data_IF_044515133054
#
_entry.id   IF_044515133054
#
_cell.length_a   1.000
_cell.length_b   1.000
_cell.length_c   1.000
_cell.angle_alpha   90.00
_cell.angle_beta   90.00
_cell.angle_gamma   90.00
#
_symmetry.space_group_name_H-M   'P 1'
#
loop_
_entity.id
_entity.type
_entity.pdbx_description
1 polymer ?
#
# COMPACT_ATOMS: atom_id res chain seq x y z
N UNK A 1 -27.59 -68.82 2.73
CA UNK A 1 -27.73 -68.21 4.02
C UNK A 1 -26.31 -67.17 3.93
N UNK A 2 -25.99 -65.90 3.91
CA UNK A 2 -24.88 -65.18 3.81
C UNK A 2 -24.79 -64.70 5.31
N UNK A 3 -23.12 -64.94 5.64
CA UNK A 3 -22.87 -64.14 7.09
C UNK A 3 -21.50 -65.07 6.94
N UNK A 4 -20.28 -63.60 7.78
CA UNK A 4 -20.21 -62.39 7.53
C UNK A 4 -18.51 -62.60 7.22
N UNK A 5 -18.13 -61.22 5.92
CA UNK A 5 -16.84 -61.39 6.02
C UNK A 5 -16.96 -59.95 7.04
N UNK A 6 -15.54 -60.57 8.36
CA UNK A 6 -14.72 -59.95 8.92
C UNK A 6 -13.42 -58.82 8.28
N UNK A 7 -14.15 -57.78 8.12
CA UNK A 7 -13.41 -56.27 7.51
C UNK A 7 -12.00 -56.01 8.80
N UNK A 8 -10.82 -56.67 8.69
CA UNK A 8 -9.62 -56.16 9.01
C UNK A 8 -9.76 -54.46 9.07
N UNK A 9 -10.13 -53.83 10.05
CA UNK A 9 -9.77 -52.37 9.94
C UNK A 9 -8.01 -52.03 10.01
N UNK A 10 -7.72 -51.57 8.81
CA UNK A 10 -6.26 -51.51 8.93
C UNK A 10 -6.45 -49.68 9.37
N UNK A 11 -6.29 -49.47 10.56
CA UNK A 11 -5.41 -48.49 10.98
C UNK A 11 -4.81 -47.58 10.17
N UNK A 12 -5.14 -46.72 9.42
CA UNK A 12 -4.04 -45.41 9.19
C UNK A 12 -3.83 -44.43 9.85
N UNK A 13 -2.77 -44.82 10.38
CA UNK A 13 -1.72 -43.97 11.19
C UNK A 13 -2.03 -42.55 10.59
N UNK A 14 -2.87 -41.45 10.69
CA UNK A 14 -2.36 -39.92 10.84
C UNK A 14 -1.14 -40.05 10.78
N UNK A 15 -0.21 -39.33 10.13
CA UNK A 15 1.33 -38.88 10.08
C UNK A 15 0.86 -36.99 11.07
N UNK A 16 1.05 -37.64 11.57
CA UNK A 16 0.52 -36.00 12.44
C UNK A 16 2.30 -35.17 11.56
N UNK A 17 1.95 -34.11 11.07
CA UNK A 17 2.69 -32.70 10.87
C UNK A 17 4.00 -32.64 12.02
N UNK A 18 5.06 -33.64 12.09
CA UNK A 18 5.66 -33.87 13.10
C UNK A 18 7.02 -33.22 12.73
N UNK A 19 7.79 -32.06 12.72
CA UNK A 19 8.76 -31.43 12.63
C UNK A 19 10.00 -31.84 11.61
N UNK A 20 9.66 -31.45 10.54
CA UNK A 20 10.70 -31.08 9.18
C UNK A 20 11.88 -30.68 9.88
N UNK A 21 13.15 -31.94 11.02
CA UNK A 21 14.35 -31.16 11.32
C UNK A 21 15.25 -31.88 10.06
N UNK A 22 15.86 -30.55 9.79
CA UNK A 22 16.91 -30.97 8.63
C UNK A 22 17.62 -32.25 9.00
N UNK A 23 18.44 -32.94 8.26
CA UNK A 23 19.03 -33.98 8.78
C UNK A 23 20.18 -33.77 9.29
N UNK A 24 21.02 -32.85 9.41
CA UNK A 24 22.27 -32.41 9.94
C UNK A 24 21.81 -31.75 11.46
N UNK A 25 21.30 -31.36 11.90
CA UNK A 25 20.72 -30.34 12.89
C UNK A 25 21.35 -29.34 12.97
N UNK A 26 21.59 -28.36 12.14
CA UNK A 26 22.00 -27.23 11.86
C UNK A 26 20.96 -26.23 12.18
N UNK A 27 21.07 -25.85 13.40
CA UNK A 27 20.49 -24.48 12.78
C UNK A 27 20.96 -23.33 12.09
N UNK A 28 20.57 -23.62 10.96
CA UNK A 28 21.41 -22.31 10.29
C UNK A 28 20.20 -21.04 10.14
N UNK A 29 20.45 -20.42 10.24
CA UNK A 29 20.49 -18.81 10.68
C UNK A 29 19.41 -18.26 9.69
N UNK A 30 18.05 -17.60 9.48
CA UNK A 30 17.79 -17.06 8.32
C UNK A 30 18.93 -16.37 7.38
N UNK A 31 19.15 -16.53 6.30
CA UNK A 31 20.30 -16.11 5.36
C UNK A 31 19.78 -14.19 5.45
N UNK A 32 18.91 -13.72 5.70
CA UNK A 32 18.50 -12.63 5.48
C UNK A 32 18.21 -12.22 7.19
N UNK A 33 19.11 -11.49 7.79
CA UNK A 33 18.93 -11.51 9.16
C UNK A 33 18.68 -9.80 9.91
N UNK A 34 18.44 -8.79 8.25
CA UNK A 34 18.82 -7.73 9.23
C UNK A 34 17.79 -7.10 7.86
N UNK A 35 17.41 -5.96 8.43
CA UNK A 35 16.73 -4.86 7.00
C UNK A 35 17.14 -3.77 6.58
N UNK A 36 17.01 -3.22 5.46
CA UNK A 36 17.63 -2.09 4.30
C UNK A 36 16.75 -0.95 5.04
N UNK A 37 17.46 0.23 4.67
CA UNK A 37 16.83 1.33 5.01
C UNK A 37 15.55 1.77 4.12
N UNK A 38 14.24 1.60 4.72
CA UNK A 38 13.21 2.02 4.12
C UNK A 38 12.70 0.74 3.40
N UNK A 39 12.82 -0.63 3.88
CA UNK A 39 12.72 -1.90 2.97
C UNK A 39 11.52 -2.25 3.70
N UNK A 40 10.70 -3.13 2.75
CA UNK A 40 8.96 -3.70 2.92
C UNK A 40 9.60 -5.07 3.61
N UNK A 41 8.92 -5.59 4.17
CA UNK A 41 8.78 -7.03 4.12
C UNK A 41 8.48 -7.92 3.02
N UNK A 42 7.73 -7.37 1.70
CA UNK A 42 7.83 -8.23 1.15
C UNK A 42 9.11 -8.16 0.09
N UNK A 43 9.95 -7.60 -0.10
CA UNK A 43 11.61 -7.04 0.00
C UNK A 43 12.27 -8.12 0.91
N UNK A 44 12.39 -7.88 1.94
CA UNK A 44 12.97 -8.40 2.42
C UNK A 44 12.97 -10.02 2.59
N UNK A 45 11.29 -10.61 2.04
CA UNK A 45 10.92 -12.00 1.87
C UNK A 45 11.43 -12.29 0.55
N UNK A 46 11.42 -11.40 -0.34
CA UNK A 46 12.28 -11.72 -1.91
C UNK A 46 13.66 -11.79 -1.84
N UNK A 47 14.48 -11.03 -0.84
CA UNK A 47 16.07 -11.31 -0.43
C UNK A 47 15.77 -12.99 0.02
N UNK A 48 15.73 -12.98 0.79
CA UNK A 48 15.23 -14.16 1.70
C UNK A 48 14.97 -15.48 -0.07
N UNK A 49 13.91 -15.58 -0.35
CA UNK A 49 13.54 -16.11 -1.26
C UNK A 49 14.95 -16.72 -2.51
N UNK A 50 15.71 -15.58 -2.74
CA UNK A 50 16.44 -15.61 -3.71
C UNK A 50 18.02 -16.10 -3.18
N UNK A 51 18.42 -15.34 -1.93
CA UNK A 51 19.36 -16.19 -1.21
C UNK A 51 19.53 -17.42 -0.24
N UNK A 52 18.12 -18.05 -0.39
CA UNK A 52 18.03 -19.34 0.25
C UNK A 52 17.71 -20.77 -0.71
N UNK A 53 17.53 -20.14 -2.32
CA UNK A 53 17.75 -20.91 -3.50
C UNK A 53 16.34 -21.08 -3.41
N UNK A 54 15.16 -21.08 -3.06
CA UNK A 54 13.89 -21.12 -2.98
C UNK A 54 13.47 -21.56 -4.59
N UNK A 55 12.92 -22.35 -4.53
CA UNK A 55 12.67 -23.06 -6.39
C UNK A 55 10.44 -22.37 -6.38
N UNK A 56 10.53 -23.04 -6.07
CA UNK A 56 8.80 -22.22 -5.42
C UNK A 56 8.88 -21.06 -4.63
N UNK A 57 7.78 -19.91 -4.81
CA UNK A 57 7.53 -19.29 -3.91
C UNK A 57 6.56 -20.03 -2.77
N UNK A 58 6.14 -20.79 -2.95
CA UNK A 58 5.35 -21.84 -1.69
C UNK A 58 6.74 -22.05 -0.80
N UNK A 59 7.90 -22.62 -1.09
CA UNK A 59 8.95 -22.53 0.05
C UNK A 59 9.52 -21.86 0.41
N UNK A 60 9.75 -20.55 0.16
CA UNK A 60 9.82 -19.21 1.32
C UNK A 60 8.60 -18.65 2.04
N UNK A 61 6.91 -18.91 1.14
CA UNK A 61 6.15 -18.94 1.95
C UNK A 61 5.60 -19.52 3.38
N UNK A 62 5.96 -21.25 3.34
CA UNK A 62 6.39 -21.90 3.98
C UNK A 62 7.80 -22.35 5.32
N UNK A 63 8.29 -20.84 5.11
CA UNK A 63 9.83 -20.77 5.89
C UNK A 63 9.89 -19.40 6.23
N UNK A 64 8.76 -18.64 6.04
CA UNK A 64 8.65 -17.28 6.15
C UNK A 64 7.60 -17.37 7.96
N UNK A 65 6.70 -18.15 6.68
CA UNK A 65 4.67 -17.29 6.69
C UNK A 65 4.16 -18.78 7.33
N UNK A 66 4.82 -19.66 7.40
CA UNK A 66 4.17 -21.06 7.61
C UNK A 66 2.93 -21.57 7.20
N UNK A 67 2.76 -21.42 5.75
CA UNK A 67 1.58 -21.16 4.65
C UNK A 67 2.41 -21.21 3.89
N UNK A 68 2.05 -22.27 2.34
CA UNK A 68 2.37 -22.59 1.27
C UNK A 68 1.69 -21.21 0.19
N UNK A 69 1.13 -20.50 0.90
CA UNK A 69 0.62 -19.11 -0.25
C UNK A 69 0.16 -17.86 0.35
N UNK A 70 -0.60 -18.46 1.81
CA UNK A 70 -0.79 -17.24 2.86
C UNK A 70 0.73 -16.38 2.99
N UNK A 71 0.51 -14.93 3.30
CA UNK A 71 1.91 -14.29 3.03
C UNK A 71 2.55 -13.61 2.22
N UNK A 72 2.14 -14.29 0.94
CA UNK A 72 2.91 -13.81 -0.17
C UNK A 72 2.23 -12.16 -1.31
N UNK A 73 1.44 -11.61 -0.54
CA UNK A 73 0.88 -10.40 -0.75
C UNK A 73 1.83 -9.53 -0.36
N UNK A 74 2.02 -8.55 -1.39
CA UNK A 74 3.15 -7.42 -0.96
C UNK A 74 2.54 -5.71 -1.00
N UNK A 75 1.23 -5.94 -0.47
CA UNK A 75 0.23 -4.79 -0.43
C UNK A 75 -0.25 -4.99 1.24
N UNK A 76 -0.07 -5.99 1.73
CA UNK A 76 -1.01 -6.34 2.96
C UNK A 76 -0.36 -7.96 3.38
N UNK A 77 0.36 -8.06 4.37
CA UNK A 77 0.98 -8.90 4.89
C UNK A 77 -0.16 -10.06 5.86
N UNK A 78 0.29 -11.32 6.32
CA UNK A 78 -0.18 -11.89 7.16
C UNK A 78 0.47 -12.91 7.98
N UNK A 79 0.05 -13.44 8.75
CA UNK A 79 0.47 -14.03 9.53
C UNK A 79 1.73 -13.65 10.03
N UNK A 80 2.02 -12.25 10.96
CA UNK A 80 2.84 -12.08 11.13
C UNK A 80 3.44 -12.89 12.45
N UNK A 81 2.56 -13.33 13.15
CA UNK A 81 3.06 -14.01 14.56
C UNK A 81 3.59 -14.94 14.09
N UNK A 82 3.99 -15.53 12.88
CA UNK A 82 4.84 -16.69 12.55
C UNK A 82 5.86 -16.24 12.48
N UNK A 83 5.76 -15.23 11.35
CA UNK A 83 7.13 -14.56 10.92
C UNK A 83 7.91 -14.04 12.25
N UNK A 84 7.48 -13.22 13.08
CA UNK A 84 7.82 -13.00 14.26
C UNK A 84 8.56 -14.46 15.18
N UNK A 85 7.81 -15.40 15.42
CA UNK A 85 8.43 -16.71 15.63
C UNK A 85 9.53 -17.53 15.02
N UNK A 86 9.39 -17.28 13.73
CA UNK A 86 10.66 -17.96 13.31
C UNK A 86 11.88 -17.03 12.70
N UNK A 87 11.80 -15.51 12.82
CA UNK A 87 12.92 -14.87 12.85
C UNK A 87 13.41 -14.37 14.62
N UNK A 88 12.86 -15.08 15.15
CA UNK A 88 12.97 -15.17 16.46
C UNK A 88 12.81 -14.06 17.51
N UNK A 89 12.47 -13.46 16.71
CA UNK A 89 12.03 -11.78 16.97
C UNK A 89 12.91 -10.75 16.91
N UNK A 90 14.17 -10.70 15.79
CA UNK A 90 15.04 -10.18 15.51
C UNK A 90 14.98 -9.20 14.90
N UNK A 91 13.81 -9.57 13.53
CA UNK A 91 13.15 -8.35 12.79
C UNK A 91 12.01 -7.46 13.30
N UNK A 92 11.67 -7.63 14.57
CA UNK A 92 11.18 -6.42 15.29
C UNK A 92 9.87 -8.05 15.61
N UNK A 93 8.87 -6.97 16.51
CA UNK A 93 7.42 -6.92 16.90
C UNK A 93 6.62 -6.66 15.29
N UNK A 94 4.98 -7.73 15.65
CA UNK A 94 4.43 -7.43 14.71
C UNK A 94 3.90 -5.64 14.53
N UNK A 95 4.02 -5.07 15.61
CA UNK A 95 4.02 -3.68 15.65
C UNK A 95 4.68 -3.02 14.83
N UNK A 96 5.95 -3.37 15.60
CA UNK A 96 7.36 -2.47 14.27
C UNK A 96 7.19 -2.80 12.68
N UNK A 97 6.97 -3.96 12.66
CA UNK A 97 6.75 -4.40 11.50
C UNK A 97 5.52 -3.77 10.95
N UNK A 98 4.31 -3.51 10.76
CA UNK A 98 3.40 -3.00 10.58
C UNK A 98 3.83 -1.52 10.43
N UNK A 99 4.07 -0.95 11.07
CA UNK A 99 4.28 0.81 10.78
C UNK A 99 5.79 0.75 10.07
N UNK A 100 6.40 -0.18 10.32
CA UNK A 100 7.55 0.42 9.42
C UNK A 100 8.35 -0.28 8.25
N UNK A 101 7.68 -1.89 7.96
CA UNK A 101 7.63 -2.31 6.80
C UNK A 101 6.76 -3.09 5.84
N UNK A 102 5.77 -2.25 6.74
CA UNK A 102 4.35 -2.38 5.21
C UNK A 102 3.81 -0.66 4.98
N UNK A 103 3.44 -1.09 3.72
CA UNK A 103 1.85 0.41 3.63
C UNK A 103 0.75 0.86 4.39
N UNK A 104 0.25 -0.19 5.44
CA UNK A 104 -0.78 0.53 6.27
C UNK A 104 -0.78 1.56 6.91
N UNK A 105 0.58 2.13 7.94
CA UNK A 105 0.05 3.30 8.50
C UNK A 105 -0.25 4.67 7.50
N UNK A 106 0.00 4.64 6.23
CA UNK A 106 -0.69 5.44 5.18
C UNK A 106 -2.49 5.13 5.37
N UNK A 107 -2.86 4.36 5.92
CA UNK A 107 -4.85 4.36 5.70
C UNK A 107 -5.32 4.10 7.53
N UNK A 108 -4.23 4.20 8.46
CA UNK A 108 -4.76 4.55 9.98
C UNK A 108 -4.85 5.90 9.87
N UNK A 109 -4.84 7.01 9.96
CA UNK A 109 -4.86 7.52 10.71
C UNK A 109 -6.54 8.21 9.79
N UNK A 110 -6.86 7.75 8.94
CA UNK A 110 -8.30 7.72 8.08
C UNK A 110 -9.12 7.11 8.72
N UNK A 111 -8.75 5.80 9.95
CA UNK A 111 -9.81 4.91 10.05
C UNK A 111 -9.82 5.51 11.91
N UNK A 112 -10.53 5.03 12.79
CA UNK A 112 -10.76 4.65 14.34
C UNK A 112 -9.65 3.87 14.33
N UNK A 113 -9.00 4.13 16.13
CA UNK A 113 -8.11 3.50 17.19
C UNK A 113 -8.32 1.79 17.20
N UNK A 114 -9.39 1.58 17.12
CA UNK A 114 -10.38 0.85 16.91
C UNK A 114 -10.25 -0.46 16.14
N UNK A 115 -10.10 0.83 14.79
CA UNK A 115 -10.40 -0.20 13.54
C UNK A 115 -8.97 -0.74 12.74
N UNK A 116 -8.13 -0.16 13.58
CA UNK A 116 -6.36 0.23 13.36
C UNK A 116 -5.89 -1.04 14.63
N UNK A 117 -6.54 -1.20 15.38
CA UNK A 117 -6.17 -2.48 16.55
C UNK A 117 -6.94 -3.71 15.40
N UNK A 118 -8.24 -3.71 15.20
CA UNK A 118 -8.50 -4.82 14.21
C UNK A 118 -7.61 -5.54 13.24
N UNK A 119 -7.05 -4.32 12.44
CA UNK A 119 -6.41 -4.54 10.92
C UNK A 119 -4.89 -5.56 11.63
N UNK A 120 -4.46 -5.00 13.03
CA UNK A 120 -3.39 -5.39 13.29
C UNK A 120 -3.42 -6.91 14.24
N UNK A 121 -4.46 -6.81 14.60
CA UNK A 121 -5.07 -8.19 14.90
C UNK A 121 -4.92 -9.65 13.85
N UNK A 122 -5.80 -8.62 12.71
CA UNK A 122 -5.89 -9.64 11.36
C UNK A 122 -4.95 -9.72 10.69
N UNK A 123 -3.93 -8.87 10.47
CA UNK A 123 -2.21 -8.93 10.10
C UNK A 123 -1.65 -10.27 10.93
N UNK A 124 -1.63 -10.44 12.18
CA UNK A 124 -1.20 -11.05 13.18
C UNK A 124 -0.95 -13.02 12.41
N UNK A 125 -2.89 -13.11 12.35
CA UNK A 125 -3.25 -14.21 12.25
C UNK A 125 -3.54 -14.56 10.58
N UNK A 126 -4.24 -15.06 10.04
CA UNK A 126 -4.58 -15.96 8.57
C UNK A 126 -5.72 -15.23 8.87
N UNK A 127 -6.05 -14.24 7.65
CA UNK A 127 -6.83 -13.43 7.12
C UNK A 127 -8.07 -14.46 6.36
N UNK A 128 -9.00 -14.55 7.81
CA UNK A 128 -10.23 -15.31 7.25
C UNK A 128 -11.29 -14.17 6.44
N UNK A 129 -12.43 -14.87 6.02
CA UNK A 129 -13.14 -14.42 4.81
C UNK A 129 -13.76 -12.93 5.49
N UNK A 130 -14.48 -13.06 6.50
CA UNK A 130 -15.09 -12.01 7.11
C UNK A 130 -14.16 -10.37 7.64
N UNK A 131 -12.74 -10.75 7.72
CA UNK A 131 -11.89 -9.66 8.17
C UNK A 131 -11.07 -9.01 6.76
N UNK A 132 -11.29 -9.64 5.40
CA UNK A 132 -10.89 -9.42 4.41
C UNK A 132 -11.63 -7.80 3.81
N UNK A 133 -12.97 -7.99 4.13
CA UNK A 133 -13.75 -6.91 3.93
C UNK A 133 -13.80 -5.49 4.15
N UNK A 134 -13.46 -5.19 5.11
CA UNK A 134 -13.13 -4.14 5.79
C UNK A 134 -11.87 -4.00 5.52
N UNK A 135 -11.25 -4.25 5.48
CA UNK A 135 -9.83 -4.21 4.89
C UNK A 135 -9.75 -4.05 3.09
N UNK A 136 -10.23 -4.62 2.92
CA UNK A 136 -10.24 -4.46 0.67
C UNK A 136 -11.13 -3.52 1.28
N UNK A 137 -12.51 -2.56 2.03
CA UNK A 137 -12.93 -1.37 1.51
C UNK A 137 -12.24 -0.64 1.95
N UNK A 138 -11.43 -0.28 2.94
CA UNK A 138 -10.40 0.83 3.53
C UNK A 138 -9.36 0.63 2.19
N UNK A 139 -9.02 -0.10 1.74
CA UNK A 139 -7.91 -0.48 0.13
C UNK A 139 -8.59 -0.33 -1.20
N UNK A 140 -9.87 -0.05 -1.75
CA UNK A 140 -11.13 -0.16 -2.53
C UNK A 140 -11.60 0.59 -3.00
N UNK A 141 -11.87 1.81 -3.85
CA UNK A 141 -12.94 1.97 -5.16
C UNK A 141 -11.76 1.96 -6.34
N UNK A 142 -10.82 2.11 -6.02
CA UNK A 142 -9.38 2.94 -7.08
C UNK A 142 -8.51 1.34 -7.38
N UNK A 143 -8.97 0.67 -8.52
CA UNK A 143 -8.09 -0.66 -8.71
C UNK A 143 -7.24 -1.06 -7.86
N UNK A 144 -8.20 -2.70 -7.81
CA UNK A 144 -7.66 -3.94 -6.91
C UNK A 144 -6.21 -4.24 -6.53
N UNK A 145 -5.39 -3.38 -7.34
CA UNK A 145 -4.08 -3.84 -7.64
C UNK A 145 -3.09 -2.67 -7.37
N UNK A 146 -2.51 -2.85 -6.15
CA UNK A 146 -1.07 -1.98 -6.18
C UNK A 146 -0.06 -2.20 -6.71
N UNK A 147 0.69 -1.93 -7.90
CA UNK A 147 1.48 -2.24 -8.42
C UNK A 147 2.83 -1.84 -7.60
N UNK A 148 3.58 -2.72 -7.72
CA UNK A 148 5.18 -2.89 -7.63
C UNK A 148 5.53 -1.83 -8.30
N UNK A 149 6.10 -0.94 -8.16
CA UNK A 149 7.04 0.60 -8.08
C UNK A 149 8.67 0.96 -7.77
N UNK A 150 9.30 0.93 -8.58
CA UNK A 150 10.72 0.93 -8.61
C UNK A 150 11.22 2.34 -9.03
N UNK A 151 12.68 2.75 -8.58
CA UNK A 151 12.72 3.92 -9.27
C UNK A 151 14.83 3.31 -9.62
N UNK A 152 14.92 3.38 -10.98
CA UNK A 152 15.88 3.07 -11.94
C UNK A 152 17.12 4.04 -10.94
N UNK A 153 17.17 4.75 -10.02
CA UNK A 153 18.27 5.06 -10.07
C UNK A 153 18.35 4.80 -8.55
N UNK A 154 17.33 4.73 -7.44
CA UNK A 154 17.19 4.01 -6.52
C UNK A 154 17.98 2.26 -6.69
N UNK A 155 17.59 1.84 -7.68
CA UNK A 155 18.21 0.27 -8.11
C UNK A 155 19.96 0.47 -8.24
N UNK A 156 20.21 1.50 -9.10
CA UNK A 156 21.81 1.44 -8.96
C UNK A 156 22.29 1.61 -7.52
N UNK A 157 22.25 3.32 -6.71
CA UNK A 157 22.30 3.15 -5.76
C UNK A 157 22.05 1.78 -4.60
N UNK A 158 21.39 1.77 -4.61
CA UNK A 158 21.25 -0.10 -3.91
C UNK A 158 21.97 -0.97 -4.24
N UNK A 159 22.73 -1.95 -5.62
CA UNK A 159 23.19 -2.20 -6.13
C UNK A 159 24.42 -2.12 -5.64
N UNK A 160 24.95 -0.30 -5.85
CA UNK A 160 25.77 -0.27 -5.39
C UNK A 160 26.29 -0.14 -4.09
N UNK A 161 25.61 -0.18 -3.25
CA UNK A 161 25.41 0.07 -1.59
C UNK A 161 25.47 -1.00 -0.75
N UNK A 162 24.40 -2.08 -1.09
CA UNK A 162 24.00 -3.11 -0.23
C UNK A 162 24.11 -4.03 -1.15
N UNK A 163 24.90 -4.23 -2.33
CA UNK A 163 25.04 -5.44 -3.48
C UNK A 163 24.44 -5.83 -3.65
N UNK A 164 22.59 -5.36 -3.91
CA UNK A 164 20.71 -6.09 -3.76
C UNK A 164 20.32 -4.52 -4.18
N UNK A 165 19.33 -4.80 -5.18
CA UNK A 165 17.96 -3.50 -5.10
C UNK A 165 16.63 -4.46 -4.66
N UNK A 166 16.08 -3.54 -3.82
CA UNK A 166 15.35 -3.81 -2.96
C UNK A 166 14.27 -3.08 -2.87
N UNK A 167 12.95 -3.45 -2.39
CA UNK A 167 11.84 -2.65 -2.61
C UNK A 167 11.58 -1.88 -1.43
N UNK A 168 11.82 -0.42 -1.59
CA UNK A 168 11.23 0.76 -0.68
C UNK A 168 10.16 0.75 -0.59
N UNK A 169 9.94 1.11 0.28
CA UNK A 169 8.15 1.15 0.63
C UNK A 169 7.74 3.07 0.90
N UNK A 170 8.49 3.53 0.59
CA UNK A 170 7.98 4.90 0.27
C UNK A 170 7.69 4.85 -0.77
N UNK A 171 8.29 4.42 -2.36
CA UNK A 171 8.00 3.85 -3.38
C UNK A 171 6.25 2.98 -3.63
N UNK A 172 6.05 2.53 -2.62
CA UNK A 172 4.91 1.42 -2.61
C UNK A 172 3.08 2.10 -2.10
N UNK A 173 3.20 3.11 -1.48
CA UNK A 173 2.74 4.04 -0.68
C UNK A 173 1.92 4.29 -2.34
N UNK A 174 0.19 4.01 -2.63
CA UNK A 174 -0.96 4.43 -3.25
C UNK A 174 -0.92 5.94 -3.75
N UNK A 175 -0.86 6.51 -4.69
CA UNK A 175 -0.54 7.87 -5.79
C UNK A 175 0.50 8.15 -5.38
N UNK A 176 1.30 7.42 -4.99
CA UNK A 176 2.57 7.39 -5.57
C UNK A 176 3.35 7.34 -6.33
N UNK A 177 3.72 8.20 -7.04
CA UNK A 177 4.32 7.90 -9.07
C UNK A 177 5.72 8.25 -9.44
N UNK A 178 6.05 8.65 -8.00
CA UNK A 178 7.37 9.70 -8.65
C UNK A 178 8.25 9.65 -7.08
N UNK A 179 9.81 9.63 -7.10
CA UNK A 179 10.24 9.00 -6.06
C UNK A 179 10.79 9.96 -5.67
N UNK A 180 10.60 10.02 -4.19
CA UNK A 180 10.90 11.32 -3.07
C UNK A 180 12.14 11.02 -3.28
N UNK A 181 13.09 10.57 -3.18
CA UNK A 181 14.78 10.63 -3.24
C UNK A 181 15.38 11.48 -4.54
N UNK A 182 14.86 10.71 -5.98
CA UNK A 182 15.11 11.56 -6.79
C UNK A 182 14.05 12.47 -8.00
N UNK A 183 12.96 12.72 -7.52
CA UNK A 183 12.18 13.05 -8.12
C UNK A 183 12.38 12.79 -9.84
N UNK A 184 12.16 11.11 -9.71
CA UNK A 184 11.97 11.09 -11.15
C UNK A 184 10.62 9.92 -10.79
N UNK A 185 10.34 9.91 -12.35
CA UNK A 185 8.66 9.15 -12.19
C UNK A 185 9.08 7.20 -12.28
N UNK A 186 8.29 6.65 -10.76
CA UNK A 186 8.38 5.21 -10.98
C UNK A 186 8.12 4.67 -11.75
N UNK A 187 8.92 3.42 -11.83
CA UNK A 187 8.34 2.65 -12.93
C UNK A 187 7.80 0.92 -12.56
N UNK A 188 6.55 0.59 -12.79
CA UNK A 188 5.69 -0.43 -12.45
C UNK A 188 6.42 -1.50 -13.53
N UNK A 189 6.72 -3.01 -12.19
CA UNK A 189 7.04 -4.10 -12.92
C UNK A 189 6.09 -5.06 -13.87
N UNK A 190 6.54 -4.82 -14.88
CA UNK A 190 5.08 -5.97 -15.97
C UNK A 190 5.50 -7.22 -15.76
N UNK A 191 5.43 -7.96 -14.77
CA UNK A 191 5.79 -9.30 -14.60
C UNK A 191 4.42 -9.83 -14.92
N UNK A 192 4.30 -10.66 -16.21
CA UNK A 192 3.21 -11.17 -16.73
C UNK A 192 2.61 -12.19 -15.56
N UNK A 193 1.29 -11.95 -15.05
CA UNK A 193 0.20 -12.71 -14.01
C UNK A 193 0.12 -14.18 -14.95
N UNK A 194 1.08 -14.72 -14.75
CA UNK A 194 0.89 -16.30 -14.45
C UNK A 194 -0.22 -16.65 -13.87
N UNK A 195 -0.85 -17.99 -14.06
CA UNK A 195 -2.06 -18.46 -13.47
C UNK A 195 -1.94 -18.39 -12.10
N UNK A 196 -1.24 -17.96 -11.55
CA UNK A 196 -0.70 -17.45 -10.32
C UNK A 196 -1.07 -16.03 -10.00
N UNK A 197 -1.91 -15.73 -9.28
CA UNK A 197 -2.24 -14.41 -9.17
C UNK A 197 -1.60 -13.39 -8.32
N UNK A 198 0.25 -13.39 -8.44
CA UNK A 198 1.04 -12.52 -7.46
C UNK A 198 2.43 -12.41 -8.24
N UNK A 199 3.08 -11.65 -7.61
CA UNK A 199 4.64 -10.99 -7.86
C UNK A 199 5.49 -11.90 -7.95
N UNK A 200 5.66 -13.07 -7.44
CA UNK A 200 6.60 -14.05 -7.13
C UNK A 200 6.99 -13.28 -5.83
N UNK A 201 7.89 -13.95 -5.58
CA UNK A 201 9.24 -13.36 -4.32
C UNK A 201 10.39 -12.37 -4.98
N UNK A 202 9.55 -11.80 -5.88
CA UNK A 202 10.89 -10.63 -6.86
C UNK A 202 11.96 -10.05 -6.53
N UNK A 203 13.10 -9.42 -6.77
CA UNK A 203 13.56 -8.32 -6.52
C UNK A 203 12.95 -6.83 -7.59
N UNK A 204 13.19 -5.87 -7.36
CA UNK A 204 13.34 -4.88 -8.86
C UNK A 204 14.73 -4.98 -9.56
N UNK A 205 14.25 -4.92 -10.62
CA UNK A 205 15.34 -5.24 -11.64
C UNK A 205 15.03 -4.45 -12.91
N UNK A 206 16.18 -3.92 -13.70
CA UNK A 206 15.38 -2.66 -15.01
C UNK A 206 14.82 -3.59 -15.92
N UNK A 207 15.22 -4.76 -15.68
CA UNK A 207 14.76 -5.75 -16.96
C UNK A 207 13.65 -5.90 -16.69
N UNK A 208 12.78 -5.95 -15.60
CA UNK A 208 11.27 -6.46 -15.38
C UNK A 208 10.34 -5.17 -15.71
N UNK A 209 11.06 -3.80 -15.58
CA UNK A 209 9.71 -2.94 -15.93
C UNK A 209 9.45 -3.03 -17.35
N UNK A 210 7.77 -2.48 -17.49
CA UNK A 210 7.22 -2.91 -18.20
C UNK A 210 8.20 -1.77 -19.54
N UNK A 211 8.54 -2.65 -20.84
CA UNK A 211 8.57 -1.84 -21.48
C UNK A 211 7.66 -0.78 -21.72
N UNK A 212 8.28 0.47 -22.37
CA UNK A 212 7.85 1.76 -22.34
C UNK A 212 6.87 1.51 -23.95
N UNK A 213 5.52 1.48 -23.15
CA UNK A 213 4.62 1.71 -24.53
C UNK A 213 5.09 2.74 -25.55
N UNK A 214 5.31 2.72 -26.86
CA UNK A 214 5.65 4.11 -27.52
C UNK A 214 4.39 4.71 -27.46
N UNK A 215 3.30 4.76 -26.80
CA UNK A 215 2.24 5.93 -26.09
C UNK A 215 3.05 6.99 -24.99
N UNK A 216 4.02 7.86 -25.26
CA UNK A 216 4.54 9.01 -24.97
C UNK A 216 6.04 8.73 -24.68
N UNK A 217 6.74 8.17 -25.45
CA UNK A 217 8.33 8.87 -25.52
C UNK A 217 8.13 10.80 -25.57
N UNK A 218 8.44 11.58 -25.00
CA UNK A 218 8.21 12.78 -25.38
C UNK A 218 7.05 13.39 -24.82
N UNK A 219 6.26 13.42 -23.93
CA UNK A 219 5.73 14.72 -23.20
C UNK A 219 7.12 15.28 -22.49
N UNK A 220 7.54 16.09 -22.76
CA UNK A 220 8.00 17.33 -22.14
C UNK A 220 7.54 17.46 -20.68
N UNK A 221 8.25 17.69 -19.88
CA UNK A 221 7.94 17.48 -17.79
C UNK A 221 7.11 18.69 -17.98
N UNK A 222 5.60 18.40 -18.05
CA UNK A 222 4.90 19.55 -17.69
C UNK A 222 4.93 20.25 -16.51
N UNK A 223 5.69 21.23 -16.14
CA UNK A 223 6.36 21.71 -14.46
C UNK A 223 5.29 21.19 -13.60
N UNK A 224 4.00 21.45 -13.99
CA UNK A 224 2.40 20.93 -13.22
C UNK A 224 2.36 19.61 -12.63
N UNK A 225 2.52 18.73 -13.83
CA UNK A 225 2.37 17.06 -13.33
C UNK A 225 3.57 16.58 -12.25
N UNK A 226 4.91 17.30 -12.78
CA UNK A 226 5.71 16.58 -11.84
C UNK A 226 5.45 16.87 -10.54
N UNK A 227 5.96 18.54 -10.41
CA UNK A 227 5.21 18.78 -9.09
C UNK A 227 3.52 18.77 -8.45
N UNK A 228 2.84 18.09 -8.92
CA UNK A 228 1.55 17.31 -8.19
C UNK A 228 1.86 15.95 -7.81
N UNK A 229 2.86 15.67 -8.75
CA UNK A 229 2.99 14.29 -7.99
C UNK A 229 4.17 14.01 -6.96
N UNK A 230 5.08 14.51 -6.68
CA UNK A 230 6.27 15.04 -5.34
C UNK A 230 4.55 15.96 -4.39
N UNK A 231 4.28 16.33 -4.24
CA UNK A 231 3.04 17.19 -3.52
C UNK A 231 1.97 15.90 -3.09
N UNK A 232 1.82 14.91 -4.16
CA UNK A 232 1.17 13.44 -3.92
C UNK A 232 1.98 12.86 -2.86
N UNK A 233 3.65 12.68 -3.23
CA UNK A 233 4.45 11.88 -2.36
C UNK A 233 4.41 12.42 -1.36
N UNK A 234 4.84 13.42 -0.97
CA UNK A 234 5.01 14.48 -0.15
C UNK A 234 4.08 14.28 1.24
N UNK A 235 2.75 14.15 0.73
CA UNK A 235 1.22 14.16 1.28
C UNK A 235 0.88 12.60 1.79
N UNK A 236 1.27 11.76 1.14
CA UNK A 236 1.44 10.38 1.49
C UNK A 236 2.22 9.69 2.68
N UNK A 237 3.41 10.08 2.54
CA UNK A 237 4.27 9.85 3.60
C UNK A 237 4.19 10.73 4.75
N UNK A 238 4.37 11.84 4.94
CA UNK A 238 3.39 12.78 6.22
C UNK A 238 1.93 12.19 6.60
N UNK A 239 1.07 11.58 5.48
CA UNK A 239 -0.37 11.06 5.92
C UNK A 239 -0.18 9.90 7.17
N UNK A 240 1.16 9.01 6.62
CA UNK A 240 1.56 7.81 7.09
C UNK A 240 2.63 8.48 8.40
N UNK A 241 3.27 9.29 9.03
CA UNK A 241 4.13 9.13 9.93
C UNK A 241 3.24 10.35 11.06
N UNK A 242 1.59 10.23 10.82
CA UNK A 242 0.86 10.42 12.02
C UNK A 242 0.75 9.24 12.61
N UNK A 243 0.83 8.39 12.17
CA UNK A 243 0.83 6.87 13.11
C UNK A 243 1.44 6.79 14.19
N UNK A 244 1.54 6.28 15.24
CA UNK A 244 0.10 5.33 15.91
C UNK A 244 -0.66 6.03 15.99
N UNK A 245 -0.52 7.21 16.44
CA UNK A 245 -1.14 7.95 17.73
C UNK A 245 -2.15 9.48 16.79
N UNK A 246 -1.96 9.65 16.04
CA UNK A 246 -2.94 10.92 15.67
C UNK A 246 -3.42 10.29 14.46
N UNK A 247 -5.32 10.61 14.41
CA UNK A 247 -6.24 10.33 13.78
C UNK A 247 -6.60 11.58 13.00
N UNK A 248 -7.44 11.48 11.99
CA UNK A 248 -7.78 12.74 11.19
C UNK A 248 -9.15 12.15 11.76
N UNK A 249 -9.80 13.51 12.32
CA UNK A 249 -11.28 13.45 12.50
C UNK A 249 -11.99 13.74 11.51
N UNK A 250 -13.05 13.14 11.10
CA UNK A 250 -13.41 13.21 9.64
C UNK A 250 -14.92 14.05 9.67
N UNK A 251 -14.95 14.58 10.44
CA UNK A 251 -16.18 16.07 10.76
C UNK A 251 -15.15 17.36 10.54
N UNK A 252 -13.82 18.01 10.62
CA UNK A 252 -12.48 18.48 10.79
C UNK A 252 -12.24 18.29 10.04
N UNK A 253 -11.80 16.98 8.93
CA UNK A 253 -11.64 17.62 7.94
C UNK A 253 -12.73 18.14 7.00
N UNK A 254 -13.41 17.41 7.05
CA UNK A 254 -14.83 18.72 5.94
C UNK A 254 -14.70 20.19 6.14
N UNK A 255 -15.07 20.29 7.43
CA UNK A 255 -14.72 21.55 7.89
C UNK A 255 -13.74 22.55 7.48
N UNK A 256 -12.67 22.07 7.44
CA UNK A 256 -11.18 21.91 6.67
C UNK A 256 -11.75 22.45 5.46
N UNK A 257 -11.55 21.68 4.52
CA UNK A 257 -11.94 21.69 3.06
C UNK A 257 -13.08 22.88 3.04
N UNK A 258 -14.64 22.63 3.72
CA UNK A 258 -15.20 23.87 3.47
C UNK A 258 -15.00 25.44 3.24
N UNK A 259 -14.41 25.55 4.68
CA UNK A 259 -13.47 26.42 5.23
C UNK A 259 -12.09 27.40 4.08
N UNK A 260 -11.42 26.25 3.53
CA UNK A 260 -10.81 26.43 2.49
C UNK A 260 -11.14 26.69 0.87
N UNK A 261 -12.40 26.05 0.48
CA UNK A 261 -13.49 26.53 -0.49
C UNK A 261 -13.92 28.14 -0.18
N UNK A 262 -14.05 28.29 0.76
CA UNK A 262 -14.69 29.84 1.12
C UNK A 262 -13.33 30.59 0.90
N UNK A 263 -12.48 30.67 1.32
CA UNK A 263 -11.18 31.29 1.42
C UNK A 263 -10.63 31.37 -0.22
N UNK A 264 -11.18 30.31 -0.88
CA UNK A 264 -10.62 30.94 -2.46
C UNK A 264 -12.06 31.10 -3.22
N UNK A 265 -12.97 31.73 -2.27
CA UNK A 265 -13.87 32.52 -3.12
C UNK A 265 -14.65 31.47 -4.05
N UNK A 266 -15.00 29.88 -3.76
CA UNK A 266 -15.22 28.88 -4.36
C UNK A 266 -16.68 28.08 -3.42
N UNK A 267 -16.68 29.06 -2.84
CA UNK A 267 -17.99 28.73 -1.58
C UNK A 267 -18.79 30.13 -1.06
N UNK A 268 -19.85 30.11 -0.90
CA UNK A 268 -20.08 31.42 0.10
C UNK A 268 -19.91 30.63 1.39
N UNK A 269 -20.04 32.09 2.07
CA UNK A 269 -20.47 31.49 3.91
C UNK A 269 -21.62 31.04 4.22
N UNK A 270 -22.94 31.13 3.37
CA UNK A 270 -23.91 31.40 3.73
C UNK A 270 -23.77 29.58 2.74
N UNK A 271 -23.01 29.07 2.49
CA UNK A 271 -22.96 27.83 2.23
C UNK A 271 -23.22 27.44 0.63
N UNK A 272 -23.35 27.94 0.06
CA UNK A 272 -23.99 27.88 -1.79
C UNK A 272 -22.28 27.89 -2.32
N UNK A 273 -22.15 26.51 -3.22
CA UNK A 273 -21.07 26.49 -4.20
C UNK A 273 -21.32 26.98 -5.05
N UNK A 274 -20.06 27.79 -5.67
CA UNK A 274 -19.65 27.91 -6.99
C UNK A 274 -19.22 27.14 -7.85
N UNK A 275 -20.19 26.58 -8.01
CA UNK A 275 -20.06 24.81 -9.06
C UNK A 275 -19.54 24.66 -10.23
N UNK A 276 -19.29 25.48 -11.05
CA UNK A 276 -18.80 25.79 -12.38
C UNK A 276 -17.51 26.17 -11.93
N UNK A 277 -17.04 27.11 -11.21
CA UNK A 277 -15.48 27.21 -10.75
C UNK A 277 -15.00 26.14 -9.69
N UNK A 278 -15.83 25.36 -9.14
CA UNK A 278 -15.06 24.12 -8.21
C UNK A 278 -15.24 22.67 -9.30
N UNK A 279 -15.62 22.58 -10.59
CA UNK A 279 -16.07 21.65 -11.73
C UNK A 279 -14.15 21.84 -12.59
N UNK A 280 -14.35 23.14 -12.75
CA UNK A 280 -13.34 23.53 -13.40
C UNK A 280 -12.04 23.34 -12.70
N UNK A 281 -11.88 23.92 -11.47
CA UNK A 281 -10.74 24.06 -11.01
C UNK A 281 -10.32 22.17 -10.19
N UNK A 282 -11.64 21.53 -10.08
CA UNK A 282 -10.86 20.20 -9.89
C UNK A 282 -10.46 19.64 -11.24
N UNK A 283 -11.02 19.60 -12.34
CA UNK A 283 -10.70 19.13 -13.63
C UNK A 283 -9.10 19.04 -13.86
N UNK A 284 -8.93 20.85 -13.96
CA UNK A 284 -7.63 21.21 -14.24
C UNK A 284 -6.85 20.63 -13.36
N UNK A 285 -7.15 20.29 -12.10
CA UNK A 285 -5.82 19.92 -11.15
C UNK A 285 -5.58 18.08 -11.41
N UNK A 286 -6.87 17.42 -11.70
CA UNK A 286 -6.96 15.88 -11.73
C UNK A 286 -6.63 15.50 -13.26
N UNK A 287 -6.95 16.10 -14.60
CA UNK A 287 -5.73 16.10 -15.59
C UNK A 287 -4.99 14.90 -16.02
N UNK A 288 -3.81 16.63 -15.60
CA UNK A 288 -2.58 15.97 -15.43
C UNK A 288 -1.81 14.41 -14.99
N UNK A 289 -2.87 14.14 -13.67
CA UNK A 289 -2.45 12.80 -13.15
C UNK A 289 -3.28 12.03 -13.22
N UNK A 290 -4.00 12.15 -14.14
CA UNK A 290 -4.73 11.35 -14.42
C UNK A 290 -4.30 9.86 -15.65
N UNK A 291 -3.21 10.29 -16.49
CA UNK A 291 -2.37 9.99 -17.12
C UNK A 291 -1.72 8.64 -16.36
N UNK A 292 -1.14 8.51 -14.98
CA UNK A 292 -1.23 7.58 -14.02
C UNK A 292 -2.40 6.58 -14.38
N UNK A 293 -2.29 5.39 -14.32
CA UNK A 293 -3.16 4.36 -14.79
C UNK A 293 -3.92 4.40 -12.69
N UNK A 294 -3.18 4.21 -11.57
CA UNK A 294 -3.89 4.31 -10.26
C UNK A 294 -4.48 5.25 -10.13
N UNK A 295 -4.49 6.75 -10.62
CA UNK A 295 -5.17 7.37 -10.40
C UNK A 295 -6.08 8.26 -11.86
N UNK A 296 -6.53 7.02 -12.71
CA UNK A 296 -7.76 7.24 -13.49
C UNK A 296 -8.92 7.44 -12.93
N UNK A 297 -8.71 7.23 -11.79
CA UNK A 297 -10.37 7.10 -11.18
C UNK A 297 -10.73 8.93 -10.22
N UNK A 298 -9.64 9.68 -10.46
CA UNK A 298 -10.07 10.97 -10.47
C UNK A 298 -10.95 11.27 -11.17
N UNK A 299 -11.35 12.37 -11.08
CA UNK A 299 -12.61 12.89 -12.01
C UNK A 299 -11.92 13.54 -13.04
N UNK A 300 -12.59 12.70 -14.18
CA UNK A 300 -12.77 12.79 -16.15
C UNK A 300 -13.11 13.74 -16.28
N UNK A 301 -14.39 14.27 -15.84
CA UNK A 301 -15.53 15.13 -16.18
C UNK A 301 -16.21 15.55 -15.50
N UNK A 302 -17.34 16.99 -15.92
CA UNK A 302 -18.21 17.67 -15.13
C UNK A 302 -19.19 16.66 -13.99
N UNK A 303 -19.72 15.45 -14.36
CA UNK A 303 -20.56 14.50 -13.58
C UNK A 303 -19.68 14.14 -12.35
N UNK A 304 -18.15 13.61 -12.54
CA UNK A 304 -17.71 12.84 -11.88
C UNK A 304 -17.15 14.30 -10.47
N UNK A 305 -16.71 15.37 -11.59
CA UNK A 305 -16.02 16.52 -10.75
C UNK A 305 -17.11 16.91 -9.41
N UNK A 306 -18.50 17.00 -9.93
CA UNK A 306 -19.46 17.56 -9.15
C UNK A 306 -19.72 16.61 -8.00
N UNK A 307 -19.78 15.37 -8.23
CA UNK A 307 -20.10 14.05 -7.40
C UNK A 307 -18.75 14.29 -6.43
N UNK A 308 -17.54 14.63 -6.62
CA UNK A 308 -16.54 14.33 -5.93
C UNK A 308 -16.36 15.13 -4.91
N UNK A 309 -16.51 16.97 -5.47
CA UNK A 309 -17.12 18.39 -4.58
C UNK A 309 -18.24 17.65 -3.72
N UNK A 310 -19.09 17.14 -3.72
CA UNK A 310 -20.50 17.00 -3.18
C UNK A 310 -20.20 16.15 -2.03
N UNK A 311 -19.13 14.73 -2.35
CA UNK A 311 -18.86 14.43 -1.16
C UNK A 311 -17.84 14.28 -0.34
N UNK A 312 -16.78 15.57 -0.59
CA UNK A 312 -15.96 15.96 0.04
C UNK A 312 -16.71 17.33 1.33
N UNK A 313 -17.45 17.73 0.67
CA UNK A 313 -18.16 18.86 1.05
C UNK A 313 -19.55 18.73 2.42
N UNK A 314 -19.96 17.90 2.13
CA UNK A 314 -21.01 17.25 2.84
C UNK A 314 -21.36 16.28 3.77
N UNK A 315 -22.21 16.44 5.17
CA UNK A 315 -22.68 15.93 6.28
C UNK A 315 -23.61 15.32 6.00
N UNK A 316 -24.43 13.83 6.86
CA UNK A 316 -23.22 13.22 7.14
C UNK A 316 -21.56 12.76 6.55
N UNK A 317 -20.29 12.27 7.44
CA UNK A 317 -19.17 12.42 6.50
C UNK A 317 -19.63 10.76 5.82
N UNK A 318 -19.22 10.95 4.50
CA UNK A 318 -18.74 9.41 3.43
C UNK A 318 -17.16 9.47 3.71
N UNK A 319 -17.30 8.04 3.96
CA UNK A 319 -15.64 7.46 4.12
C UNK A 319 -14.94 7.79 2.52
N UNK A 320 -13.73 8.67 2.63
CA UNK A 320 -13.34 9.05 1.73
C UNK A 320 -11.92 8.17 0.98
N UNK A 321 -11.93 7.66 0.16
CA UNK A 321 -10.45 6.84 -0.35
C UNK A 321 -9.15 7.66 0.17
N UNK A 322 -8.27 7.05 0.61
CA UNK A 322 -7.14 7.82 0.47
C UNK A 322 -6.35 8.40 -0.24
N UNK A 323 -6.45 7.66 -1.40
CA UNK A 323 -6.55 8.87 -2.70
C UNK A 323 -7.11 10.11 -3.22
N UNK A 324 -8.39 9.81 -2.72
CA UNK A 324 -8.90 10.90 -3.18
C UNK A 324 -8.88 11.98 -2.09
N UNK A 325 -8.60 11.72 -0.46
CA UNK A 325 -8.25 12.70 0.38
C UNK A 325 -6.84 13.31 -0.03
N UNK A 326 -5.74 12.26 -0.30
CA UNK A 326 -4.44 13.24 -0.53
C UNK A 326 -4.66 14.29 -1.77
N UNK A 327 -5.80 13.83 -2.95
CA UNK A 327 -5.71 14.83 -4.18
C UNK A 327 -6.52 16.06 -3.81
N UNK A 328 -7.18 15.59 -2.85
CA UNK A 328 -8.12 17.31 -2.08
C UNK A 328 -6.86 17.82 -1.41
N UNK A 329 -5.83 17.28 -0.46
CA UNK A 329 -4.77 18.41 -0.23
C UNK A 329 -4.39 18.77 -0.84
N UNK A 330 -3.52 18.51 -2.16
CA UNK A 330 -3.02 18.82 -3.10
C UNK A 330 -3.62 19.92 -3.90
N UNK A 331 -4.92 19.36 -4.23
CA UNK A 331 -6.26 20.53 -4.97
C UNK A 331 -6.11 21.80 -4.09
N UNK A 332 -7.05 21.06 -3.30
CA UNK A 332 -7.21 22.59 -2.41
C UNK A 332 -6.08 23.25 -1.33
N UNK A 333 -5.27 22.49 -0.99
CA UNK A 333 -3.83 23.31 -0.59
C UNK A 333 -2.78 23.36 -0.64
N UNK A 334 -2.54 22.56 -2.24
CA UNK A 334 -1.39 22.92 -2.89
C UNK A 334 -0.14 21.68 -2.28
N UNK A 335 -0.06 21.98 -0.54
CA UNK A 335 0.63 20.40 0.12
C UNK A 335 0.71 20.16 1.05
N UNK A 336 0.57 19.58 1.42
CA UNK A 336 0.26 18.81 2.96
C UNK A 336 0.14 19.94 4.64
N UNK A 337 1.32 20.37 4.50
CA UNK A 337 1.77 21.51 5.40
C UNK A 337 1.00 22.46 5.80
N UNK A 338 -0.10 23.29 4.70
CA UNK A 338 -1.20 24.19 4.44
C UNK A 338 -2.25 23.08 5.01
N UNK A 339 -2.19 22.23 4.53
CA UNK A 339 -3.91 21.16 4.79
C UNK A 339 -3.49 21.06 6.43
N UNK A 340 -2.61 20.49 6.86
CA UNK A 340 -2.20 20.57 8.09
C UNK A 340 -2.53 21.47 9.07
N UNK A 341 -1.37 22.47 9.13
CA UNK A 341 -1.90 24.13 9.48
C UNK A 341 -3.70 24.06 9.58
N UNK A 342 -4.25 24.45 8.54
CA UNK A 342 -5.73 24.78 8.34
C UNK A 342 -6.62 23.72 9.06
N UNK A 343 -6.30 22.08 9.12
CA UNK A 343 -6.56 21.05 9.93
C UNK A 343 -6.56 21.47 11.53
N UNK A 344 -5.18 21.92 12.07
CA UNK A 344 -5.22 22.00 13.51
C UNK A 344 -5.51 23.43 13.73
N UNK A 345 -5.82 24.21 13.39
CA UNK A 345 -6.62 25.49 13.23
C UNK A 345 -8.35 25.40 13.23
N UNK A 346 -8.73 24.52 12.65
CA UNK A 346 -9.90 24.08 12.42
C UNK A 346 -10.66 23.82 13.92
N UNK A 347 -11.59 24.83 14.74
CA UNK A 347 -12.20 24.38 15.59
C UNK A 347 -13.67 24.01 15.45
N UNK A 348 -14.29 24.18 16.43
CA UNK A 348 -15.74 23.31 16.80
C UNK A 348 -16.66 24.45 15.93
#
# INVERSE_FOLDING_TARGET
MIAAGSSEWVEVQMVTASEIQPPLGLRIPLPVGEWLPDETIFSLASRHHVVACNRRGSDTCMQLFGHARVGSKHDVPSRLDTFVARTGGQLGSVEEIVFERTILPLYFPLTSKERMEDIIRTVRDTMTGSLRYPLYMLLNRFSAVHPLKACEQCIDEDVKQFQVAYWHRAHQYPGVWICPTHNRELREITMSIGRSRGYGWSLPRKEHFARASNTCSLASVEPDRTVLLCRLAFAAAALAALTPNVFIEKERAVRTYRNRLIALGMRSTSGELQLSRCVTSVLEAAMPLRSVPELLALPANERQARAYIMRLTWLPVQNMHVLLHLFSIVWLFRNWNCFWDSYLTCTG
#
